data_IF_771239248050
#
_entry.id   IF_771239248050
#
_cell.length_a   1.000
_cell.length_b   1.000
_cell.length_c   1.000
_cell.angle_alpha   90.00
_cell.angle_beta   90.00
_cell.angle_gamma   90.00
#
_symmetry.space_group_name_H-M   'P 1'
#
loop_
_entity.id
_entity.type
_entity.pdbx_description
1 polymer ?
#
# COMPACT_ATOMS: atom_id res chain seq x y z
N UNK A 1 7.77 -8.46 6.04
CA UNK A 1 6.11 -8.69 6.41
C UNK A 1 6.25 -9.97 5.41
N UNK A 2 5.75 -10.75 5.18
CA UNK A 2 5.83 -12.11 4.44
C UNK A 2 4.62 -11.51 3.88
N UNK A 3 4.64 -10.97 2.24
CA UNK A 3 3.28 -10.74 1.54
C UNK A 3 2.71 -12.26 1.12
N UNK A 4 3.36 -13.24 0.53
CA UNK A 4 2.99 -14.03 -0.01
C UNK A 4 1.67 -15.38 1.02
N UNK A 5 2.20 -15.04 2.39
CA UNK A 5 1.43 -15.56 3.21
C UNK A 5 -0.12 -15.70 2.73
N UNK A 6 -1.05 -14.21 2.60
CA UNK A 6 -1.84 -13.89 2.22
C UNK A 6 -3.02 -14.72 0.89
N UNK A 7 -1.82 -13.71 -0.16
CA UNK A 7 -2.00 -14.92 -1.32
C UNK A 7 -2.20 -16.31 -1.08
N UNK A 8 -0.80 -17.27 -0.44
CA UNK A 8 -1.24 -18.69 -0.22
C UNK A 8 -2.91 -18.93 0.62
N UNK A 9 -3.39 -18.07 1.37
CA UNK A 9 -4.22 -18.50 2.06
C UNK A 9 -4.96 -18.59 1.17
N UNK A 10 -5.61 -17.54 0.16
CA UNK A 10 -6.45 -17.29 -1.04
C UNK A 10 -6.61 -18.05 -2.26
N UNK A 11 -5.22 -18.79 -2.61
CA UNK A 11 -5.25 -19.95 -3.14
C UNK A 11 -5.78 -21.28 -2.58
N UNK A 12 -4.99 -21.51 -1.56
CA UNK A 12 -5.41 -22.79 -0.34
C UNK A 12 -6.71 -23.12 -0.27
N UNK A 13 -7.41 -21.72 0.17
CA UNK A 13 -8.64 -21.83 0.02
C UNK A 13 -10.09 -22.15 -0.99
N UNK A 14 -8.77 -21.67 -2.37
CA UNK A 14 -9.88 -21.30 -3.59
C UNK A 14 -11.07 -20.38 -3.62
N UNK A 15 -10.63 -19.89 -2.89
CA UNK A 15 -12.15 -17.75 -2.81
C UNK A 15 -11.88 -17.41 -4.03
N UNK A 16 -12.71 -17.04 -4.89
CA UNK A 16 -13.00 -16.40 -6.03
C UNK A 16 -13.39 -14.84 -5.99
N UNK A 17 -13.77 -14.53 -5.08
CA UNK A 17 -14.51 -13.42 -4.72
C UNK A 17 -13.47 -12.67 -3.94
N UNK A 18 -12.51 -12.96 -3.24
CA UNK A 18 -11.72 -12.51 -1.98
C UNK A 18 -9.85 -11.91 -3.07
N UNK A 19 -9.43 -10.80 -3.03
CA UNK A 19 -8.34 -10.66 -3.35
C UNK A 19 -7.88 -9.19 -2.24
N UNK A 20 -6.38 -8.92 -2.51
CA UNK A 20 -5.63 -7.79 -2.23
C UNK A 20 -5.71 -6.53 -2.00
N UNK A 21 -6.10 -5.91 -1.14
CA UNK A 21 -5.77 -4.55 -1.17
C UNK A 21 -4.06 -4.05 -0.60
N UNK A 22 -4.00 -3.48 -1.85
CA UNK A 22 -2.33 -3.44 -1.19
C UNK A 22 -2.06 -1.75 -0.71
N UNK A 23 -1.59 -1.51 0.48
CA UNK A 23 -1.25 -0.37 0.91
C UNK A 23 0.38 0.52 0.77
N UNK A 24 0.20 0.74 -0.65
CA UNK A 24 2.23 1.18 -0.58
C UNK A 24 2.59 1.99 0.50
N UNK A 25 2.10 3.27 0.84
CA UNK A 25 2.76 3.71 2.01
C UNK A 25 2.71 2.95 3.60
N UNK A 26 1.51 2.22 3.93
CA UNK A 26 1.91 0.99 5.22
C UNK A 26 2.92 0.47 4.98
N UNK A 27 2.98 -0.89 3.88
CA UNK A 27 4.07 -1.30 3.21
C UNK A 27 5.36 -0.88 3.78
N UNK A 28 5.14 0.20 2.96
CA UNK A 28 6.52 0.75 3.28
C UNK A 28 7.21 1.51 4.97
N UNK A 29 6.31 1.63 5.34
CA UNK A 29 6.44 2.26 6.99
C UNK A 29 6.39 1.03 7.66
N UNK A 30 6.06 -0.02 7.72
CA UNK A 30 6.06 -1.30 8.10
C UNK A 30 7.43 -2.23 7.87
N UNK A 31 8.12 -2.04 6.99
CA UNK A 31 9.14 -2.86 6.49
C UNK A 31 10.07 -1.70 5.93
N UNK A 32 11.23 -1.65 6.62
CA UNK A 32 12.42 -1.28 6.29
C UNK A 32 13.08 -2.00 5.10
N UNK A 33 13.13 -1.03 4.02
CA UNK A 33 13.61 -1.48 2.63
C UNK A 33 12.36 -2.01 2.34
N UNK A 34 11.44 -1.84 2.23
CA UNK A 34 10.48 -1.86 1.51
C UNK A 34 10.94 -1.91 -0.16
N UNK A 35 10.45 -2.89 -1.10
CA UNK A 35 10.50 -2.52 -2.46
C UNK A 35 9.44 -2.73 -3.02
N UNK A 36 8.91 -1.15 -4.55
CA UNK A 36 7.66 -1.96 -5.00
C UNK A 36 7.64 -2.92 -5.32
N UNK A 37 8.66 -3.46 -6.25
CA UNK A 37 8.89 -5.15 -6.98
C UNK A 37 8.38 -6.05 -6.25
N UNK A 38 8.62 -6.13 -4.76
CA UNK A 38 7.86 -7.48 -4.44
C UNK A 38 6.76 -7.40 -4.37
N UNK A 39 5.59 -6.64 -4.67
CA UNK A 39 4.38 -6.66 -4.99
C UNK A 39 3.92 -7.59 -6.42
N UNK A 40 5.19 -7.64 -7.16
CA UNK A 40 4.76 -9.02 -7.97
C UNK A 40 4.58 -10.01 -7.71
N UNK A 41 4.95 -10.58 -6.25
CA UNK A 41 5.10 -12.06 -5.63
C UNK A 41 3.38 -12.04 -5.84
N UNK A 42 2.96 -11.18 -5.56
CA UNK A 42 1.00 -11.39 -4.77
C UNK A 42 0.31 -10.81 -5.92
N UNK A 43 1.16 -10.02 -7.09
CA UNK A 43 0.29 -9.65 -8.01
C UNK A 43 -0.80 -9.72 -8.17
N UNK A 44 -1.35 -11.34 -8.94
CA UNK A 44 -2.71 -11.74 -9.14
C UNK A 44 -3.49 -12.50 -8.54
N UNK A 45 -3.19 -11.62 -6.92
CA UNK A 45 -4.17 -11.70 -5.81
C UNK A 45 -4.30 -10.07 -5.79
N UNK A 46 -3.75 -8.95 -6.43
CA UNK A 46 -3.82 -7.73 -6.10
C UNK A 46 -5.22 -7.12 -6.37
N UNK A 47 -6.35 -6.57 -6.08
CA UNK A 47 -7.54 -6.14 -6.91
C UNK A 47 -7.41 -4.56 -6.49
N UNK A 48 -6.93 -3.78 -5.45
CA UNK A 48 -7.18 -2.33 -5.28
C UNK A 48 -5.49 -1.96 -4.57
N UNK A 49 -5.16 -1.06 -4.98
CA UNK A 49 -3.74 -0.56 -5.03
C UNK A 49 -4.36 0.93 -3.96
N UNK A 50 -3.65 1.62 -2.87
CA UNK A 50 -3.99 2.42 -2.07
C UNK A 50 -2.36 3.13 -2.09
N UNK A 51 -2.70 4.64 -2.15
CA UNK A 51 -1.80 5.30 -2.79
C UNK A 51 -1.70 6.63 -1.67
N UNK A 52 -0.59 6.16 -0.82
CA UNK A 52 -0.37 7.45 -0.19
C UNK A 52 0.90 7.92 0.52
N UNK A 53 1.21 8.91 0.56
CA UNK A 53 2.54 9.32 0.94
C UNK A 53 2.79 9.90 2.48
N UNK A 54 4.25 9.75 2.56
CA UNK A 54 4.32 9.94 3.98
C UNK A 54 6.13 10.89 4.34
N UNK A 55 6.23 11.78 5.16
CA UNK A 55 7.64 11.83 5.66
C UNK A 55 7.55 12.02 7.36
N UNK A 56 8.95 11.65 7.89
CA UNK A 56 9.11 11.43 9.15
C UNK A 56 9.62 13.29 9.64
N UNK A 57 9.09 13.61 10.45
CA UNK A 57 8.90 14.83 11.15
C UNK A 57 9.06 14.39 12.42
N UNK A 58 10.02 15.01 13.16
CA UNK A 58 10.60 14.56 14.68
C UNK A 58 9.93 13.24 15.48
N UNK A 59 10.61 12.02 14.82
CA UNK A 59 9.86 10.88 14.88
C UNK A 59 8.05 10.89 15.00
N UNK A 60 7.72 11.31 14.09
CA UNK A 60 6.32 11.36 13.94
C UNK A 60 6.46 11.04 12.39
N UNK A 61 5.42 10.31 11.98
CA UNK A 61 4.56 10.23 10.57
C UNK A 61 3.74 10.61 10.60
N UNK A 62 3.96 11.63 9.48
CA UNK A 62 3.29 12.94 8.83
C UNK A 62 2.93 12.13 7.08
N UNK A 63 1.17 12.10 6.86
CA UNK A 63 0.99 11.81 5.91
C UNK A 63 1.39 13.32 5.35
N UNK A 64 1.07 13.01 3.37
CA UNK A 64 1.00 14.55 2.72
C UNK A 64 1.04 13.71 1.24
N UNK A 65 1.01 14.74 0.55
CA UNK A 65 0.45 15.03 -1.11
C UNK A 65 1.71 13.35 -1.80
N UNK A 66 0.94 12.88 -2.56
CA UNK A 66 2.14 11.75 -3.35
C UNK A 66 3.44 12.59 -3.62
N UNK A 67 3.09 13.95 -3.88
CA UNK A 67 4.71 14.12 -4.63
C UNK A 67 5.20 14.98 -3.53
N UNK A 68 5.20 14.79 -2.47
CA UNK A 68 5.63 15.42 -1.20
C UNK A 68 6.29 15.18 0.09
N UNK A 69 6.32 13.44 -0.13
CA UNK A 69 6.71 12.35 0.30
C UNK A 69 7.83 11.40 0.26
N UNK A 70 8.25 10.52 0.96
CA UNK A 70 9.59 9.85 0.68
C UNK A 70 9.29 9.04 -0.41
N UNK A 71 8.11 8.30 -0.64
CA UNK A 71 7.73 7.73 -1.84
C UNK A 71 8.12 8.35 -3.43
N UNK A 72 8.69 7.51 -4.20
CA UNK A 72 8.77 7.98 -5.38
C UNK A 72 7.68 7.52 -6.60
N UNK A 73 7.01 8.44 -6.23
CA UNK A 73 5.44 7.88 -7.62
C UNK A 73 5.23 7.65 -8.46
N UNK A 74 6.44 8.21 -9.22
CA UNK A 74 7.01 8.15 -10.56
C UNK A 74 7.29 6.45 -10.85
N UNK A 75 8.04 5.96 -9.59
CA UNK A 75 8.87 4.72 -10.22
C UNK A 75 7.35 3.59 -9.83
N UNK A 76 6.89 3.99 -8.90
CA UNK A 76 5.65 3.07 -8.45
C UNK A 76 4.70 2.70 -9.74
N UNK A 77 4.16 3.96 -10.02
CA UNK A 77 3.11 4.06 -11.31
C UNK A 77 3.94 3.28 -12.67
N UNK A 78 5.19 3.70 -12.53
CA UNK A 78 5.55 2.57 -14.06
C UNK A 78 5.59 1.47 -13.67
N UNK A 79 6.31 0.92 -12.52
CA UNK A 79 5.77 -0.53 -11.77
C UNK A 79 4.17 -1.04 -12.11
N UNK A 80 3.61 -0.10 -11.80
CA UNK A 80 2.25 -0.90 -11.60
C UNK A 80 1.50 -0.89 -12.99
N UNK A 81 2.11 0.24 -13.54
CA UNK A 81 1.60 -0.33 -15.70
C UNK A 81 2.35 -1.46 -16.05
N UNK A 82 3.66 -1.43 -15.24
CA UNK A 82 4.26 -2.79 -16.15
C UNK A 82 3.70 -4.22 -16.04
N UNK A 83 3.21 -4.09 -14.38
CA UNK A 83 2.67 -5.20 -13.91
C UNK A 83 1.28 -5.51 -13.80
N UNK A 84 0.80 -4.83 -13.91
CA UNK A 84 -1.19 -4.30 -14.32
C UNK A 84 -1.41 -4.13 -15.45
N UNK A 85 -0.88 -3.83 -16.65
CA UNK A 85 -1.47 -3.10 -18.05
C UNK A 85 -2.86 -4.11 -18.15
N UNK A 86 -2.86 -5.36 -18.57
CA UNK A 86 -3.69 -5.73 -18.69
C UNK A 86 -4.62 -6.77 -17.31
N UNK A 87 -4.78 -5.91 -16.21
CA UNK A 87 -5.44 -6.26 -15.27
C UNK A 87 -6.37 -4.89 -14.94
N UNK A 88 -8.20 -5.37 -14.55
CA UNK A 88 -8.45 -4.00 -13.64
C UNK A 88 -8.07 -4.06 -12.49
N UNK A 89 -7.31 -3.25 -12.16
CA UNK A 89 -6.69 -2.81 -10.65
C UNK A 89 -6.71 -1.29 -10.60
N UNK A 90 -7.93 -1.30 -9.35
CA UNK A 90 -8.51 0.36 -8.66
C UNK A 90 -7.08 0.80 -7.92
N UNK A 91 -6.88 2.12 -8.24
CA UNK A 91 -6.42 2.69 -7.49
C UNK A 91 -6.88 3.89 -6.41
N UNK A 92 -6.81 3.77 -5.61
CA UNK A 92 -7.28 5.08 -4.40
C UNK A 92 -6.17 5.90 -3.87
N UNK A 93 -6.65 7.09 -4.08
CA UNK A 93 -5.46 7.88 -3.01
C UNK A 93 -6.46 8.03 -2.00
N UNK A 94 -5.13 7.95 -0.46
CA UNK A 94 -5.79 7.99 0.67
C UNK A 94 -5.07 8.71 1.06
N UNK A 95 -5.30 10.08 1.24
CA UNK A 95 -4.26 11.25 1.49
C UNK A 95 -5.50 11.16 2.76
N UNK A 96 -4.60 10.76 4.26
CA UNK A 96 -4.76 11.32 5.68
C UNK A 96 -4.23 12.71 6.16
N UNK A 97 -4.88 13.43 5.09
CA UNK A 97 -4.79 14.99 5.98
C UNK A 97 -6.00 15.24 6.80
N UNK A 98 -5.71 13.68 8.54
CA UNK A 98 -6.46 13.43 9.13
C UNK A 98 -6.04 15.08 10.22
N UNK A 99 -7.72 15.36 10.74
CA UNK A 99 -7.43 16.21 12.12
C UNK A 99 -6.61 15.70 13.37
N UNK A 100 -5.76 15.77 13.51
CA UNK A 100 -4.89 15.32 14.76
C UNK A 100 -6.48 15.12 16.01
N UNK A 101 -7.36 15.72 15.82
CA UNK A 101 -8.34 14.94 16.61
C UNK A 101 -9.13 14.23 16.85
N UNK A 102 -9.28 13.34 15.27
CA UNK A 102 -9.86 12.05 15.09
C UNK A 102 -9.33 10.90 15.44
N UNK A 103 -8.05 10.75 16.25
CA UNK A 103 -7.02 9.59 16.74
C UNK A 103 -6.91 10.04 18.13
N UNK A 104 -7.82 10.69 19.17
CA UNK A 104 -7.52 10.64 20.77
C UNK A 104 -7.44 8.85 20.75
N UNK A 105 -6.78 8.52 20.98
CA UNK A 105 -6.11 7.15 21.77
C UNK A 105 -7.56 6.81 23.38
N UNK A 106 -8.61 6.87 22.89
CA UNK A 106 -9.31 6.48 24.26
C UNK A 106 -8.65 4.86 24.69
N UNK A 107 -8.08 5.51 25.73
CA UNK A 107 -7.26 4.00 26.60
C UNK A 107 -8.44 3.78 27.44
N UNK A 108 -9.24 2.46 26.79
CA UNK A 108 -10.14 2.24 27.86
C UNK A 108 -9.19 0.83 28.19
#
# INVERSE_FOLDING_TARGET
>A
MDLTKVAEYIEVNSFKNVGILFDVGNAALVERGFKITDMSKIKNFVQHVHLKNFIHENDVVKFVNLEEGELNYKQIFEFLEENFRDREVKLGVETDVWSPQCRKKTFF
#
